data_IF_245650616366
#
_entry.id   IF_245650616366
#
_cell.length_a   1.000
_cell.length_b   1.000
_cell.length_c   1.000
_cell.angle_alpha   90.00
_cell.angle_beta   90.00
_cell.angle_gamma   90.00
#
_symmetry.space_group_name_H-M   'P 1'
#
loop_
_entity.id
_entity.type
_entity.pdbx_description
1 polymer ?
#
# COMPACT_ATOMS: atom_id res chain seq x y z
N UNK A 1 -16.98 10.92 8.84
CA UNK A 1 -17.47 12.42 8.73
C UNK A 1 -16.86 12.85 7.31
N UNK A 2 -17.48 13.95 7.13
CA UNK A 2 -17.00 14.47 5.68
C UNK A 2 -18.19 13.70 4.78
N UNK A 3 -17.00 13.71 3.72
CA UNK A 3 -17.37 12.95 2.19
C UNK A 3 -17.06 11.36 2.17
N UNK A 4 -17.12 10.72 2.99
CA UNK A 4 -16.60 9.29 3.39
C UNK A 4 -17.36 8.45 2.06
N UNK A 5 -17.94 8.77 1.51
CA UNK A 5 -18.71 7.47 0.39
C UNK A 5 -18.15 7.91 -0.90
N UNK A 6 -17.23 9.44 -1.15
CA UNK A 6 -16.74 10.27 -2.66
C UNK A 6 -15.27 9.24 -3.07
N UNK A 7 -15.61 8.64 -3.99
CA UNK A 7 -14.25 7.90 -4.82
C UNK A 7 -13.24 8.90 -5.10
N UNK A 8 -12.16 8.06 -4.53
CA UNK A 8 -10.35 8.77 -5.02
C UNK A 8 -9.46 7.62 -5.40
N UNK A 9 -9.14 8.05 -6.09
CA UNK A 9 -7.71 7.07 -7.06
C UNK A 9 -7.16 6.73 -5.66
N UNK A 10 -6.91 5.45 -5.12
CA UNK A 10 -5.96 5.13 -3.92
C UNK A 10 -4.82 5.31 -4.08
N UNK A 11 -3.79 5.10 -5.72
CA UNK A 11 -2.48 5.08 -5.61
C UNK A 11 -2.03 4.15 -4.96
N UNK A 12 -0.88 4.88 -4.18
CA UNK A 12 0.42 3.79 -3.60
C UNK A 12 -0.66 2.82 -2.68
N UNK A 13 -1.57 3.17 -1.39
CA UNK A 13 -2.67 2.46 -1.10
C UNK A 13 -2.83 0.74 -1.66
N UNK A 14 -2.87 0.97 -2.65
CA UNK A 14 -3.12 -0.30 -3.68
C UNK A 14 -1.84 -1.36 -3.42
N UNK A 15 -0.79 -1.15 -3.02
CA UNK A 15 0.22 -1.81 -3.01
C UNK A 15 0.52 -3.03 -2.27
N UNK A 16 -0.14 -2.74 -0.90
CA UNK A 16 -1.19 -3.36 -0.09
C UNK A 16 -1.68 -4.40 -0.24
N UNK A 17 -2.67 -4.47 -1.37
CA UNK A 17 -3.32 -5.36 -1.91
C UNK A 17 -2.53 -6.54 -2.21
N UNK A 18 -1.72 -6.00 -3.67
CA UNK A 18 -0.72 -6.53 -4.28
C UNK A 18 0.56 -7.08 -3.83
N UNK A 19 0.75 -6.73 -2.50
CA UNK A 19 1.33 -7.40 -1.53
C UNK A 19 0.40 -8.70 -0.96
N UNK A 20 -0.45 -8.39 -0.90
CA UNK A 20 -1.07 -9.48 -0.01
C UNK A 20 -1.42 -10.38 -0.93
N UNK A 21 -1.91 -10.42 -2.52
CA UNK A 21 -1.75 -11.53 -3.20
C UNK A 21 -0.24 -11.95 -3.66
N UNK A 22 1.14 -11.40 -3.51
CA UNK A 22 2.49 -11.70 -3.49
C UNK A 22 2.59 -12.79 -2.88
N UNK A 23 1.86 -12.43 -1.61
CA UNK A 23 2.38 -13.01 -0.38
C UNK A 23 2.17 -14.89 -0.29
N UNK A 24 0.69 -14.50 -1.20
CA UNK A 24 0.05 -15.78 -1.12
C UNK A 24 0.32 -16.49 -1.91
N UNK A 25 0.99 -15.67 -3.50
CA UNK A 25 1.06 -16.73 -4.38
C UNK A 25 2.48 -17.62 -4.01
N UNK A 26 3.84 -16.52 -3.61
CA UNK A 26 5.08 -16.85 -3.40
C UNK A 26 5.66 -17.35 -1.94
N UNK A 27 4.65 -16.89 -1.01
CA UNK A 27 5.09 -17.14 0.18
C UNK A 27 6.21 -15.97 0.81
N UNK A 28 7.07 -16.88 1.72
CA UNK A 28 8.77 -16.69 1.76
C UNK A 28 9.66 -16.11 0.61
N UNK A 29 9.51 -16.72 -0.46
CA UNK A 29 10.47 -16.91 -1.98
C UNK A 29 10.61 -15.47 -2.14
N UNK A 30 9.20 -14.62 -1.95
CA UNK A 30 9.10 -13.35 -2.18
C UNK A 30 9.94 -12.32 -1.85
N UNK A 31 10.81 -12.52 -0.84
CA UNK A 31 11.41 -12.09 -0.29
C UNK A 31 12.73 -12.16 -0.88
N UNK A 32 12.86 -13.00 -1.88
CA UNK A 32 14.46 -13.01 -2.83
C UNK A 32 14.51 -11.99 -4.05
N UNK A 33 12.91 -11.43 -4.27
CA UNK A 33 13.16 -10.64 -5.28
C UNK A 33 12.49 -9.29 -4.65
N UNK A 34 12.23 -9.19 -3.38
CA UNK A 34 12.13 -7.79 -2.48
C UNK A 34 12.21 -7.76 -1.09
N UNK A 35 12.97 -6.86 -0.98
CA UNK A 35 13.36 -6.36 0.24
C UNK A 35 12.64 -5.96 1.55
N UNK A 36 12.30 -5.99 2.63
CA UNK A 36 11.60 -5.69 3.75
C UNK A 36 12.38 -4.01 4.55
N UNK A 37 12.89 -3.35 4.36
CA UNK A 37 14.03 -1.80 4.78
C UNK A 37 13.38 -1.11 4.44
N UNK A 38 13.27 0.01 5.28
CA UNK A 38 12.93 1.20 4.94
C UNK A 38 14.29 1.69 3.48
N UNK A 39 13.73 2.51 2.42
CA UNK A 39 14.66 3.19 1.79
C UNK A 39 15.75 4.37 2.08
N UNK A 40 15.39 5.08 2.97
CA UNK A 40 15.57 6.13 3.31
C UNK A 40 16.44 7.00 2.52
N UNK A 41 15.68 7.10 1.00
CA UNK A 41 15.62 7.80 0.52
C UNK A 41 13.74 7.67 -0.64
N UNK A 42 14.06 8.82 -1.55
CA UNK A 42 12.61 9.46 -2.38
C UNK A 42 11.96 7.88 -2.98
N UNK A 43 10.88 7.78 -3.05
CA UNK A 43 10.32 6.19 -3.08
C UNK A 43 10.46 5.96 -4.55
N UNK A 44 10.77 6.66 -5.12
CA UNK A 44 11.39 6.49 -7.05
C UNK A 44 12.78 6.98 -7.09
N UNK A 45 13.67 7.30 -6.24
CA UNK A 45 15.01 6.74 -6.44
C UNK A 45 15.67 5.59 -7.32
N UNK A 46 16.36 5.71 -8.72
CA UNK A 46 16.79 4.58 -9.05
C UNK A 46 18.78 3.74 -8.31
N UNK A 47 19.16 5.35 -7.67
CA UNK A 47 20.44 5.13 -7.06
C UNK A 47 20.47 3.95 -6.18
N UNK A 48 19.58 3.81 -5.83
CA UNK A 48 19.31 2.65 -4.16
C UNK A 48 19.30 1.33 -4.93
N UNK A 49 18.73 1.58 -5.97
CA UNK A 49 18.46 -0.03 -6.74
C UNK A 49 19.64 -0.43 -6.68
N UNK A 50 20.26 0.23 -7.68
CA UNK A 50 21.42 0.01 -8.18
C UNK A 50 23.03 -0.14 -7.26
N UNK A 51 22.49 0.10 -5.95
CA UNK A 51 23.27 -0.64 -4.76
C UNK A 51 23.02 -2.19 -4.44
N UNK A 52 21.55 -1.96 -4.75
CA UNK A 52 21.11 -3.32 -4.18
C UNK A 52 21.08 -4.14 -5.38
N UNK A 53 21.58 -4.16 -6.65
CA UNK A 53 21.33 -5.11 -7.36
C UNK A 53 20.12 -5.17 -7.88
N UNK A 54 18.93 -4.31 -8.27
CA UNK A 54 17.80 -4.39 -9.14
C UNK A 54 17.08 -5.27 -8.15
N UNK A 55 16.97 -5.42 -6.71
CA UNK A 55 16.64 -5.81 -5.55
C UNK A 55 15.96 -4.45 -4.92
N UNK A 56 14.30 -4.31 -4.96
CA UNK A 56 13.75 -3.34 -4.12
C UNK A 56 13.60 -3.48 -2.85
N UNK A 57 14.07 -2.37 -2.05
CA UNK A 57 14.34 -2.54 -0.56
C UNK A 57 13.39 -2.87 0.33
N UNK A 58 11.94 -2.45 -0.27
CA UNK A 58 10.67 -3.12 0.14
C UNK A 58 9.61 -3.09 -0.95
N UNK A 59 8.37 -3.11 -0.35
CA UNK A 59 7.22 -3.22 -1.52
C UNK A 59 6.48 -2.29 -1.61
N UNK A 60 6.41 -1.38 -0.57
CA UNK A 60 6.08 0.00 -1.01
C UNK A 60 6.49 1.00 -1.74
N UNK A 61 8.07 1.15 -1.52
CA UNK A 61 8.70 1.78 -3.61
C UNK A 61 7.86 1.62 -4.49
N UNK A 62 8.22 2.40 -5.64
CA UNK A 62 7.44 1.80 -7.14
C UNK A 62 8.36 1.19 -6.91
N UNK A 63 9.60 0.69 -7.22
CA UNK A 63 10.65 -0.22 -7.50
C UNK A 63 10.13 -1.90 -6.96
N UNK A 64 10.02 -1.62 -5.60
CA UNK A 64 9.11 -2.78 -5.13
C UNK A 64 7.59 -3.35 -5.53
N UNK A 65 6.55 -3.04 -5.78
CA UNK A 65 5.76 -2.45 -6.36
C UNK A 65 5.79 -2.99 -7.64
N UNK A 66 6.40 -2.20 -8.55
CA UNK A 66 6.34 -3.11 -9.83
C UNK A 66 6.75 -4.50 -9.96
N UNK A 67 7.85 -4.72 -9.11
CA UNK A 67 8.17 -6.16 -8.81
C UNK A 67 6.98 -7.22 -8.35
N UNK A 68 5.99 -6.35 -7.58
CA UNK A 68 4.87 -6.97 -7.00
C UNK A 68 3.92 -7.71 -8.57
N UNK A 69 3.47 -6.64 -9.24
CA UNK A 69 2.99 -6.53 -10.49
C UNK A 69 3.69 -7.58 -11.34
N UNK A 70 4.98 -7.31 -11.33
CA UNK A 70 5.74 -9.11 -12.11
C UNK A 70 5.52 -10.18 -12.15
N UNK A 71 5.38 -10.50 -10.42
CA UNK A 71 4.72 -11.65 -9.52
C UNK A 71 3.50 -12.18 -9.97
N UNK A 72 2.34 -10.84 -10.40
CA UNK A 72 1.07 -11.57 -10.28
C UNK A 72 0.46 -11.54 -11.62
N UNK A 73 1.82 -10.59 -12.47
CA UNK A 73 1.32 -11.65 -14.07
C UNK A 73 2.35 -12.24 -14.53
N UNK A 74 2.62 -12.91 -14.01
CA UNK A 74 3.93 -13.69 -14.33
C UNK A 74 3.44 -15.53 -15.03
N UNK A 75 3.33 -15.17 -16.04
CA UNK A 75 2.58 -16.46 -16.86
C UNK A 75 1.06 -16.39 -17.37
N UNK A 76 0.30 -14.84 -17.19
CA UNK A 76 -0.92 -14.59 -16.90
C UNK A 76 -1.22 -13.54 -17.82
N UNK A 77 -1.95 -13.29 -18.34
CA UNK A 77 -2.08 -11.87 -19.19
C UNK A 77 -2.72 -10.69 -18.02
N UNK A 78 -2.54 -9.62 -18.26
CA UNK A 78 -2.54 -8.63 -18.14
C UNK A 78 -4.05 -7.98 -16.96
N UNK A 79 -4.96 -8.15 -17.89
CA UNK A 79 -6.43 -7.84 -17.12
C UNK A 79 -6.66 -9.06 -16.13
N UNK A 80 -6.27 -10.45 -16.46
CA UNK A 80 -6.36 -11.26 -14.92
C UNK A 80 -5.61 -10.95 -14.02
N UNK A 81 -4.61 -10.47 -14.07
CA UNK A 81 -4.07 -9.98 -12.97
C UNK A 81 -4.52 -8.79 -12.15
N UNK A 82 -4.69 -7.69 -13.27
CA UNK A 82 -5.58 -6.52 -12.22
C UNK A 82 -7.10 -7.10 -11.97
N UNK A 83 -7.79 -7.77 -12.52
CA UNK A 83 -8.77 -8.66 -11.54
C UNK A 83 -8.30 -9.49 -10.63
N UNK A 84 -7.84 -9.98 -9.98
CA UNK A 84 -7.40 -10.71 -8.93
C UNK A 84 -7.09 -9.42 -8.13
N UNK A 85 -6.70 -8.52 -7.40
CA UNK A 85 -6.83 -7.48 -7.24
C UNK A 85 -8.04 -6.65 -7.39
N UNK A 86 -8.55 -6.26 -7.99
CA UNK A 86 -10.37 -5.73 -7.82
C UNK A 86 -10.90 -7.07 -7.38
N UNK A 87 -11.18 -8.17 -7.81
CA UNK A 87 -11.63 -9.17 -6.68
C UNK A 87 -11.21 -9.40 -5.16
N UNK A 88 -9.93 -8.79 -4.88
CA UNK A 88 -9.52 -9.02 -3.39
C UNK A 88 -10.31 -7.59 -2.66
N UNK A 89 -10.14 -6.30 -3.70
CA UNK A 89 -10.54 -5.11 -2.56
C UNK A 89 -11.96 -5.32 -2.59
N UNK A 90 -12.75 -6.08 -3.83
CA UNK A 90 -14.20 -6.10 -3.61
C UNK A 90 -14.75 -6.75 -2.32
N UNK A 91 -13.86 -8.15 -2.38
CA UNK A 91 -13.87 -9.41 -1.01
C UNK A 91 -13.65 -8.86 0.13
N UNK A 92 -13.03 -7.88 -0.09
CA UNK A 92 -12.59 -7.06 1.52
C UNK A 92 -13.46 -6.12 2.33
N UNK A 93 -13.81 -5.19 0.74
CA UNK A 93 -15.52 -4.01 1.22
C UNK A 93 -16.48 -4.59 1.26
N UNK A 94 -16.26 -5.90 0.81
CA UNK A 94 -17.55 -6.17 0.79
C UNK A 94 -18.74 -5.36 -0.40
N UNK A 95 -18.12 -4.62 -1.72
CA UNK A 95 -18.42 -4.07 -2.10
C UNK A 95 -17.94 -3.90 -4.28
N UNK A 96 -19.03 -4.10 -4.61
CA UNK A 96 -18.63 -4.86 -5.89
C UNK A 96 -18.51 -3.58 -7.24
N UNK A 97 -18.51 -2.39 -7.21
CA UNK A 97 -19.00 -1.44 -7.47
C UNK A 97 -17.36 -0.63 -7.56
N UNK A 98 -16.44 -1.33 -6.96
CA UNK A 98 -15.20 -0.69 -7.03
C UNK A 98 -14.09 -1.14 -8.48
N UNK A 99 -13.91 -0.28 -8.62
CA UNK A 99 -13.09 -0.51 -10.46
C UNK A 99 -11.87 0.40 -10.67
N UNK A 100 -11.37 0.30 -11.74
CA UNK A 100 -9.61 1.34 -12.46
C UNK A 100 -10.72 2.87 -13.03
N UNK A 101 -10.05 3.61 -12.72
CA UNK A 101 -10.37 4.89 -13.13
C UNK A 101 -9.64 5.06 -14.45
N UNK A 102 -10.20 4.77 -15.62
CA UNK A 102 -9.54 4.80 -16.77
C UNK A 102 -8.87 6.16 -16.91
N UNK A 103 -8.75 7.12 -17.00
CA UNK A 103 -8.17 8.64 -16.83
C UNK A 103 -7.04 9.13 -15.93
N UNK A 104 -7.17 8.22 -15.00
CA UNK A 104 -6.10 8.20 -13.91
C UNK A 104 -4.88 6.82 -14.46
N UNK A 105 -5.54 5.52 -14.76
CA UNK A 105 -4.61 4.63 -15.62
C UNK A 105 -3.92 5.41 -16.77
N UNK A 106 -4.79 5.65 -17.55
CA UNK A 106 -4.02 6.75 -19.11
C UNK A 106 -3.14 7.82 -18.62
N UNK A 107 -3.20 8.56 -17.64
CA UNK A 107 -2.51 9.07 -17.02
C UNK A 107 -0.85 8.98 -16.47
N UNK A 108 -1.05 7.92 -15.60
CA UNK A 108 0.15 6.83 -15.09
C UNK A 108 0.90 6.42 -16.16
N UNK A 109 0.30 5.90 -17.31
CA UNK A 109 0.73 5.46 -18.10
C UNK A 109 2.15 5.85 -19.27
N UNK A 110 0.89 7.35 -19.25
CA UNK A 110 1.56 8.37 -20.08
C UNK A 110 2.66 9.35 -19.55
N UNK A 111 2.87 9.25 -18.27
CA UNK A 111 3.77 9.99 -17.27
C UNK A 111 4.47 9.12 -16.65
N UNK A 112 4.52 7.84 -16.71
CA UNK A 112 5.23 7.02 -16.04
C UNK A 112 6.74 6.59 -16.24
N UNK A 113 7.58 7.40 -17.20
CA UNK A 113 9.06 7.44 -17.80
C UNK A 113 9.90 6.72 -16.72
N UNK A 114 9.63 7.44 -15.48
CA UNK A 114 10.38 7.04 -14.24
C UNK A 114 9.95 5.47 -13.61
N UNK A 115 9.19 5.31 -13.89
CA UNK A 115 8.60 3.78 -13.33
C UNK A 115 9.33 2.75 -14.74
N UNK A 116 9.12 3.06 -16.08
CA UNK A 116 9.89 2.26 -16.80
C UNK A 116 11.52 2.29 -16.53
N UNK A 117 11.89 3.45 -16.40
CA UNK A 117 13.41 3.49 -16.09
C UNK A 117 13.77 1.99 -14.92
N UNK A 118 12.92 2.53 -13.68
CA UNK A 118 13.00 1.24 -13.01
C UNK A 118 13.08 -0.12 -13.12
N UNK A 119 12.06 -0.34 -14.00
CA UNK A 119 11.41 -1.64 -14.87
C UNK A 119 12.73 -1.69 -15.66
N UNK A 120 13.05 -1.16 -16.24
CA UNK A 120 14.30 -1.61 -17.14
C UNK A 120 15.49 -2.13 -16.07
N UNK A 121 15.97 -1.27 -15.20
CA UNK A 121 16.98 -1.94 -14.27
C UNK A 121 17.06 -2.58 -13.52
N UNK A 122 16.10 -3.12 -13.22
CA UNK A 122 15.15 -4.25 -12.18
C UNK A 122 15.41 -5.38 -13.77
N UNK A 123 14.80 -5.15 -14.68
CA UNK A 123 14.81 -6.50 -15.51
C UNK A 123 16.39 -6.88 -16.39
N UNK A 124 17.12 -5.67 -16.13
CA UNK A 124 18.87 -5.90 -16.70
C UNK A 124 19.30 -6.43 -15.39
N UNK A 125 19.06 -6.47 -14.11
CA UNK A 125 19.60 -7.19 -12.73
C UNK A 125 18.58 -8.52 -13.18
N UNK A 126 18.24 -9.04 -13.93
CA UNK A 126 17.35 -10.11 -13.53
C UNK A 126 16.59 -10.92 -12.55
N UNK A 127 15.71 -9.26 -12.25
CA UNK A 127 15.13 -9.30 -11.12
C UNK A 127 13.29 -9.01 -11.61
N UNK A 128 13.03 -9.43 -12.91
CA UNK A 128 11.83 -9.25 -13.83
C UNK A 128 11.86 -11.00 -14.30
N UNK A 129 10.53 -11.53 -14.65
CA UNK A 129 10.03 -12.58 -14.98
C UNK A 129 9.66 -12.63 -16.43
N UNK A 130 8.69 -11.28 -16.59
CA UNK A 130 8.00 -10.97 -17.52
C UNK A 130 8.49 -10.13 -18.30
N UNK A 131 7.60 -9.62 -19.12
CA UNK A 131 7.48 -8.24 -19.96
C UNK A 131 7.63 -7.10 -19.16
N UNK A 132 8.17 -6.16 -19.39
CA UNK A 132 8.17 -4.50 -18.45
C UNK A 132 7.21 -4.30 -18.70
N UNK A 133 6.80 -4.02 -20.09
CA UNK A 133 5.48 -4.30 -20.32
C UNK A 133 3.91 -4.00 -19.55
N UNK A 134 3.88 -5.64 -19.47
CA UNK A 134 2.86 -6.08 -18.53
C UNK A 134 3.14 -5.97 -17.35
N UNK A 135 4.05 -5.97 -16.43
CA UNK A 135 4.46 -5.42 -15.14
C UNK A 135 3.85 -3.85 -14.89
N UNK A 136 3.90 -3.40 -15.85
CA UNK A 136 4.14 -1.89 -15.76
C UNK A 136 2.31 -1.22 -15.87
N UNK A 137 1.22 -2.04 -16.58
CA UNK A 137 0.36 -2.42 -16.82
C UNK A 137 -0.32 -2.55 -15.90
N UNK A 138 -0.32 -3.48 -15.54
CA UNK A 138 -0.68 -3.83 -13.83
C UNK A 138 -0.32 -2.88 -12.81
N UNK A 139 0.76 -2.39 -12.76
CA UNK A 139 1.04 -1.52 -12.33
C UNK A 139 0.36 0.08 -11.68
N UNK A 140 0.09 0.16 -13.17
CA UNK A 140 -0.46 1.63 -13.52
C UNK A 140 -2.19 1.57 -13.09
N UNK A 141 -2.42 -0.04 -13.73
CA UNK A 141 -4.20 -0.42 -13.45
C UNK A 141 -4.11 -0.22 -11.55
N UNK A 142 -3.45 -0.78 -10.80
CA UNK A 142 -3.52 -0.98 -9.84
C UNK A 142 -3.75 0.29 -9.30
N UNK A 143 -2.70 1.35 -9.41
CA UNK A 143 -2.72 3.05 -9.01
C UNK A 143 -4.01 3.47 -9.37
N UNK A 144 -4.51 3.39 -10.59
CA UNK A 144 -6.25 3.61 -10.45
C UNK A 144 -7.04 3.37 -9.91
N UNK A 145 -7.04 2.17 -9.25
CA UNK A 145 -7.65 1.65 -8.51
C UNK A 145 -9.33 3.16 -7.68
N UNK A 146 -10.18 3.02 -8.13
CA UNK A 146 -11.04 4.25 -7.40
C UNK A 146 -11.69 3.48 -5.98
N UNK A 147 -11.50 4.37 -5.05
CA UNK A 147 -12.46 3.88 -3.66
C UNK A 147 -12.74 4.99 -2.76
N UNK A 148 -13.43 4.78 -2.36
CA UNK A 148 -14.28 5.82 -0.91
C UNK A 148 -13.42 5.83 0.33
N UNK A 149 -13.55 6.26 0.97
CA UNK A 149 -13.17 6.35 2.42
C UNK A 149 -13.35 4.72 2.97
N UNK A 150 -15.04 4.99 3.27
CA UNK A 150 -15.79 3.95 3.59
C UNK A 150 -15.41 2.36 2.90
N UNK A 151 -15.35 2.57 1.77
CA UNK A 151 -14.70 1.17 0.84
C UNK A 151 -13.22 0.51 1.47
N UNK A 152 -12.62 1.90 1.72
CA UNK A 152 -11.31 1.35 2.21
C UNK A 152 -10.90 0.92 3.55
N UNK A 153 -11.83 1.70 4.17
CA UNK A 153 -11.53 1.30 5.58
C UNK A 153 -11.93 -0.05 5.55
N UNK A 154 -13.09 -0.22 5.33
CA UNK A 154 -13.81 -1.78 5.32
C UNK A 154 -12.73 -2.93 4.36
N UNK A 155 -12.28 -2.68 3.52
CA UNK A 155 -11.20 -3.58 2.73
C UNK A 155 -10.08 -3.53 3.74
N UNK A 156 -9.73 -2.70 4.36
CA UNK A 156 -8.48 -2.67 5.59
C UNK A 156 -8.21 -3.29 6.75
N UNK A 157 -9.56 -3.90 7.17
CA UNK A 157 -10.46 -4.63 8.65
C UNK A 157 -8.92 -5.77 8.53
N UNK A 158 -8.84 -6.51 7.71
CA UNK A 158 -8.41 -7.88 7.64
C UNK A 158 -7.19 -7.93 8.45
N UNK A 159 -6.21 -6.49 8.40
CA UNK A 159 -5.31 -6.15 9.02
C UNK A 159 -5.80 -5.89 10.08
N UNK A 160 -6.78 -5.48 10.80
CA UNK A 160 -6.75 -4.76 11.96
C UNK A 160 -7.35 -6.28 12.44
N UNK A 161 -8.09 -7.03 12.24
CA UNK A 161 -7.88 -8.36 12.85
C UNK A 161 -6.60 -9.35 12.95
N UNK A 162 -6.03 -8.81 12.12
CA UNK A 162 -4.53 -9.90 12.80
C UNK A 162 -4.86 -11.43 12.03
N UNK A 163 -5.97 -11.03 10.63
CA UNK A 163 -5.93 -12.43 9.46
C UNK A 163 -6.97 -13.21 10.88
N UNK A 164 -7.55 -12.59 11.83
CA UNK A 164 -8.34 -13.95 12.59
C UNK A 164 -9.46 -13.81 13.20
N UNK A 165 -10.02 -12.66 12.57
CA UNK A 165 -11.39 -12.21 12.62
C UNK A 165 -12.72 -13.36 12.04
N UNK A 166 -13.59 -13.72 12.68
CA UNK A 166 -14.71 -14.73 12.53
C UNK A 166 -15.76 -14.03 10.85
N UNK A 167 -15.35 -12.47 10.81
CA UNK A 167 -16.05 -12.19 9.68
C UNK A 167 -15.25 -11.23 8.48
N UNK A 168 -13.88 -11.76 8.73
CA UNK A 168 -13.03 -11.23 7.47
C UNK A 168 -11.85 -12.37 7.44
N UNK A 169 -12.25 -13.48 7.81
CA UNK A 169 -11.37 -14.44 7.18
C UNK A 169 -11.19 -14.49 5.67
N UNK A 170 -10.28 -13.50 4.85
CA UNK A 170 -10.46 -14.59 3.89
C UNK A 170 -9.44 -15.44 3.54
N UNK A 171 -9.42 -16.48 2.66
CA UNK A 171 -8.53 -17.53 2.42
C UNK A 171 -7.24 -17.05 1.91
N UNK A 172 -7.03 -15.74 1.79
CA UNK A 172 -5.86 -15.09 1.24
C UNK A 172 -4.67 -14.12 2.10
N UNK A 173 -5.26 -14.45 3.60
CA UNK A 173 -4.04 -13.75 4.69
C UNK A 173 -4.09 -14.44 5.56
N UNK A 174 -3.19 -15.27 6.14
CA UNK A 174 -2.94 -15.84 7.78
C UNK A 174 -2.89 -14.77 8.23
N UNK A 175 -3.03 -14.55 10.09
CA UNK A 175 -2.82 -13.89 10.76
C UNK A 175 -1.46 -13.94 10.87
N UNK A 176 -0.21 -14.36 10.53
CA UNK A 176 1.06 -13.93 10.84
C UNK A 176 1.56 -13.06 9.38
N UNK A 177 1.01 -12.94 8.11
CA UNK A 177 0.99 -12.64 6.95
C UNK A 177 0.44 -11.15 7.15
N UNK A 178 -1.07 -10.57 8.17
CA UNK A 178 -1.27 -9.48 7.90
C UNK A 178 -0.29 -8.78 8.90
N UNK A 179 0.01 -9.32 10.36
CA UNK A 179 0.95 -8.54 11.02
C UNK A 179 2.02 -8.37 10.46
N UNK A 180 3.12 -8.87 9.33
CA UNK A 180 4.01 -9.06 8.62
C UNK A 180 3.40 -7.82 7.88
N UNK A 181 2.67 -7.60 6.96
CA UNK A 181 2.06 -6.46 6.35
C UNK A 181 1.67 -5.19 7.22
N UNK A 182 1.24 -5.06 7.72
CA UNK A 182 1.28 -4.36 8.89
C UNK A 182 2.67 -3.46 9.52
N UNK A 183 3.62 -4.59 9.64
CA UNK A 183 5.07 -4.06 10.27
C UNK A 183 5.70 -3.41 9.01
N UNK A 184 5.35 -3.59 7.53
CA UNK A 184 6.17 -2.78 6.62
C UNK A 184 4.93 -1.72 6.33
N UNK A 185 4.03 -1.47 6.73
CA UNK A 185 3.56 -0.27 6.28
C UNK A 185 3.60 0.41 7.57
N UNK A 186 4.21 0.12 9.31
CA UNK A 186 4.75 0.92 10.04
C UNK A 186 5.82 1.77 9.54
N UNK A 187 7.15 0.90 8.93
CA UNK A 187 8.59 1.35 8.63
C UNK A 187 8.30 1.92 7.45
N UNK A 188 7.70 1.66 6.09
CA UNK A 188 7.82 1.68 4.70
C UNK A 188 6.58 2.27 3.71
N UNK A 189 5.40 2.55 4.96
CA UNK A 189 4.13 3.03 4.24
C UNK A 189 4.18 4.10 3.78
N UNK A 190 4.73 5.35 4.70
CA UNK A 190 4.24 6.38 4.06
C UNK A 190 5.57 7.87 4.09
N UNK A 191 6.58 6.46 2.58
CA UNK A 191 7.42 7.39 1.69
C UNK A 191 8.64 7.76 2.72
N UNK A 192 9.09 8.99 2.62
CA UNK A 192 10.48 9.52 3.21
C UNK A 192 10.21 9.56 5.14
N UNK A 193 8.57 9.77 5.18
CA UNK A 193 8.06 10.07 6.19
C UNK A 193 7.16 9.10 7.44
N UNK A 194 7.72 7.52 6.83
CA UNK A 194 7.23 6.89 8.00
C UNK A 194 7.63 6.91 9.14
N UNK A 195 9.31 7.15 9.82
CA UNK A 195 9.84 7.08 10.77
C UNK A 195 8.58 8.51 11.32
N UNK A 196 8.77 9.68 11.33
CA UNK A 196 7.82 10.08 11.90
C UNK A 196 6.42 10.45 11.81
N UNK A 197 5.89 9.63 10.86
CA UNK A 197 4.67 9.04 10.86
C UNK A 197 4.47 7.79 12.42
N UNK A 198 5.12 7.02 12.44
CA UNK A 198 5.54 6.16 13.74
C UNK A 198 5.08 6.49 15.25
N UNK A 199 6.45 8.06 14.99
CA UNK A 199 6.75 9.10 15.94
C UNK A 199 5.33 9.28 16.41
N UNK A 200 4.80 10.25 15.42
CA UNK A 200 3.67 11.47 15.89
C UNK A 200 2.69 10.25 16.05
N UNK A 201 2.00 9.67 15.26
CA UNK A 201 0.71 8.54 15.18
C UNK A 201 0.72 7.29 15.64
N UNK A 202 2.01 6.28 15.60
CA UNK A 202 1.72 5.52 16.30
C UNK A 202 1.25 4.29 15.80
N UNK A 203 0.65 4.17 14.45
CA UNK A 203 -0.29 3.61 13.80
C UNK A 203 0.45 2.85 12.65
N UNK A 204 0.56 1.36 12.03
CA UNK A 204 0.61 1.42 10.86
C UNK A 204 -0.04 2.10 9.48
N UNK A 205 0.96 2.60 8.70
CA UNK A 205 -0.34 3.58 8.14
C UNK A 205 0.36 3.28 6.79
N UNK A 206 -0.30 3.34 5.73
CA UNK A 206 -0.12 3.29 4.33
C UNK A 206 -0.67 4.60 3.29
N UNK A 207 0.31 5.38 3.04
CA UNK A 207 -0.80 6.49 1.99
C UNK A 207 -0.13 6.38 0.75
N UNK A 208 -1.10 7.37 -0.34
CA UNK A 208 -1.15 7.35 -1.60
C UNK A 208 -1.07 9.27 -1.89
N UNK A 209 -0.55 9.64 -2.98
CA UNK A 209 -0.45 10.34 -3.69
C UNK A 209 -1.54 11.32 -4.21
N UNK A 210 -2.95 9.99 -4.23
CA UNK A 210 -4.56 10.62 -4.47
C UNK A 210 -4.74 11.38 -3.27
N UNK A 211 -4.04 11.41 -2.07
CA UNK A 211 -4.89 12.07 -0.88
C UNK A 211 -5.00 11.37 0.02
N UNK A 212 -5.29 9.79 -0.23
CA UNK A 212 -5.80 8.93 0.96
C UNK A 212 -4.59 7.83 1.60
N UNK A 213 -5.04 8.10 3.00
CA UNK A 213 -4.14 7.29 4.10
C UNK A 213 -5.12 6.36 4.49
N UNK A 214 -4.52 4.59 4.53
CA UNK A 214 -5.28 3.85 5.65
C UNK A 214 -4.32 3.20 6.56
N UNK A 215 -4.69 3.93 7.60
CA UNK A 215 -4.03 3.26 8.82
C UNK A 215 -4.61 2.21 9.88
N UNK A 216 -4.18 1.23 10.52
CA UNK A 216 -4.77 0.32 11.13
C UNK A 216 -4.51 0.40 12.65
N UNK A 217 -5.24 -0.02 13.44
CA UNK A 217 -5.40 -0.02 15.07
C UNK A 217 -5.45 -1.44 15.43
N UNK A 218 -4.34 -1.90 15.69
CA UNK A 218 -4.05 -3.93 15.72
C UNK A 218 -5.01 -4.08 16.78
N UNK A 219 -6.51 -4.85 16.52
CA UNK A 219 -7.14 -5.66 17.20
C UNK A 219 -8.58 -4.84 17.08
N UNK A 220 -8.46 -3.58 16.41
CA UNK A 220 -9.30 -2.64 17.27
C UNK A 220 -10.15 -2.32 15.58
N UNK A 221 -9.36 -1.38 14.96
CA UNK A 221 -9.98 -0.90 13.51
C UNK A 221 -9.19 -0.62 12.33
N UNK A 222 -9.58 -0.59 11.06
CA UNK A 222 -9.23 0.38 9.90
C UNK A 222 -9.62 1.53 10.15
N UNK A 223 -8.36 2.32 9.17
CA UNK A 223 -9.26 3.70 9.48
C UNK A 223 -8.10 4.30 8.02
N UNK A 224 -9.76 4.79 7.35
CA UNK A 224 -9.38 5.90 5.89
C UNK A 224 -9.58 7.26 6.24
N UNK A 225 -8.59 7.73 5.58
CA UNK A 225 -9.05 9.20 5.83
C UNK A 225 -8.16 9.94 4.30
N UNK A 226 -9.11 11.05 3.89
CA UNK A 226 -8.72 11.57 2.53
C UNK A 226 -8.89 13.10 2.32
N UNK A 227 -7.93 13.84 1.79
CA UNK A 227 -7.92 14.88 1.50
C UNK A 227 -6.45 15.30 0.93
N UNK A 228 -6.99 15.57 -0.90
CA UNK A 228 -5.88 16.18 -1.86
C UNK A 228 -4.96 16.89 -1.73
N UNK A 229 -4.40 17.88 -0.26
CA UNK A 229 -3.52 18.37 -0.18
C UNK A 229 -2.35 17.49 0.49
N UNK A 230 -1.14 17.56 -0.10
CA UNK A 230 -0.32 17.21 -0.25
C UNK A 230 0.66 17.49 0.61
N UNK A 231 1.76 17.12 1.39
CA UNK A 231 3.61 17.81 1.84
C UNK A 231 3.83 17.47 0.81
N UNK A 232 5.54 17.96 1.13
CA UNK A 232 6.43 17.51 0.05
C UNK A 232 6.92 16.44 -0.33
N UNK A 233 6.16 15.18 0.80
CA UNK A 233 7.22 14.11 0.56
C UNK A 233 5.87 13.25 -0.01
N UNK A 234 4.27 13.83 -0.14
CA UNK A 234 3.64 13.33 -0.90
C UNK A 234 2.53 12.74 0.24
N UNK A 235 2.40 12.58 1.15
CA UNK A 235 1.16 12.64 1.95
C UNK A 235 0.18 13.52 2.30
N UNK A 236 -0.56 13.19 2.41
CA UNK A 236 -2.12 14.14 2.85
C UNK A 236 -1.84 15.03 3.84
N UNK A 237 -1.73 16.19 3.76
CA UNK A 237 -1.71 16.94 5.19
C UNK A 237 -2.52 16.99 6.43
N UNK A 238 -3.92 17.07 5.48
CA UNK A 238 -4.86 16.87 6.91
C UNK A 238 -5.38 15.70 7.42
N UNK A 239 -5.60 14.55 5.95
CA UNK A 239 -5.81 13.14 6.79
C UNK A 239 -4.53 12.68 7.82
N UNK A 240 -3.24 13.14 7.38
CA UNK A 240 -2.10 12.71 8.63
C UNK A 240 -2.73 13.69 9.38
N UNK A 241 -2.71 14.65 9.94
CA UNK A 241 -3.31 15.48 10.84
C UNK A 241 -4.56 14.70 11.52
N UNK A 242 -5.87 14.71 10.60
CA UNK A 242 -6.77 13.64 11.37
C UNK A 242 -6.34 12.31 12.19
N UNK A 243 -5.56 12.01 11.33
CA UNK A 243 -5.10 10.51 12.40
C UNK A 243 -4.22 11.02 13.50
N UNK A 244 -3.27 12.06 13.73
CA UNK A 244 -2.76 12.66 14.90
C UNK A 244 -3.28 12.52 15.95
N UNK A 245 -4.65 13.65 15.63
CA UNK A 245 -5.81 13.81 16.54
C UNK A 245 -6.69 12.87 17.04
N UNK A 246 -6.94 11.68 16.26
CA UNK A 246 -7.54 10.70 16.28
C UNK A 246 -6.60 9.76 17.13
N UNK A 247 -5.62 9.21 16.87
CA UNK A 247 -5.15 8.66 17.49
C UNK A 247 -4.29 9.10 19.27
N UNK A 248 -4.38 10.46 19.13
CA UNK A 248 -3.74 10.78 20.55
C UNK A 248 -5.62 11.21 21.43
N UNK A 249 -6.96 11.38 20.76
CA UNK A 249 -7.70 11.34 21.55
C UNK A 249 -8.20 10.10 21.98
N UNK A 250 -7.83 8.94 21.37
CA UNK A 250 -8.42 8.22 21.65
C UNK A 250 -7.40 7.01 22.53
N UNK A 251 -6.25 7.37 22.66
CA UNK A 251 -4.78 6.77 23.22
C UNK A 251 -4.34 5.62 22.06
N UNK A 252 -5.02 5.41 20.76
CA UNK A 252 -4.49 4.46 20.01
C UNK A 252 -2.88 3.90 19.55
N UNK A 253 -2.00 3.47 19.78
CA UNK A 253 -0.85 3.27 19.31
C UNK A 253 -0.45 1.79 19.38
N UNK A 254 0.48 1.44 18.47
CA UNK A 254 1.01 -0.15 18.90
C UNK A 254 2.42 0.21 19.34
N UNK A 255 3.06 1.28 19.95
CA UNK A 255 3.50 1.54 21.35
C UNK A 255 3.34 1.21 22.86
N UNK A 256 2.20 1.11 23.23
CA UNK A 256 0.87 1.13 24.36
C UNK A 256 0.02 2.39 24.51
N UNK A 257 -0.91 2.76 25.18
CA UNK A 257 -1.72 3.92 25.29
C UNK A 257 -0.67 5.33 25.62
N UNK A 258 -0.80 6.13 24.59
CA UNK A 258 -0.57 7.71 24.59
C UNK A 258 -1.90 7.79 25.35
N UNK A 259 -0.86 8.33 26.82
CA UNK A 259 -1.35 8.96 28.17
C UNK A 259 -0.93 10.74 27.79
N UNK A 260 -2.14 11.70 27.93
CA UNK A 260 -2.04 12.89 28.06
C UNK A 260 -1.07 12.90 29.05
N UNK A 261 -0.19 13.73 28.64
CA UNK A 261 0.74 14.59 29.78
C UNK A 261 -0.05 15.58 30.25
N UNK A 262 -0.47 14.99 31.64
CA UNK A 262 -1.44 15.82 32.68
C UNK A 262 -2.09 15.09 33.83
N UNK A 263 -2.31 13.78 33.20
CA UNK A 263 -3.60 12.40 34.02
C UNK A 263 -2.86 11.69 34.61
N UNK A 264 -2.37 12.17 35.84
CA UNK A 264 -1.20 11.14 36.63
C UNK A 264 -2.20 11.36 38.21
#
# INVERSE_FOLDING_TARGET
AGDADVAFSIQSISKVFSLTLGLERLGATLWQRVGREPSGNPFNTIIQLEYERGVPRNPFINAGAIVLADVLVEGREVDSALADILALVRELSGESDIACDADVASSEARTGARNRALAQFMAAEGNMRGTVEDALSVYFGQCSIAMSCRQLALAGRFLAAGGSGADVTTAHVTSERARRISALMMTCGCYDASGEVAYRIGLPCKSGVGGGVLAIVPGVAAIAAWCPGLDEKGNSRLAMRALEDLAHGTGWSVFGAMRRDGEG
#
